data_IF_169316349080
#
_entry.id   IF_169316349080
#
_cell.length_a   1.000
_cell.length_b   1.000
_cell.length_c   1.000
_cell.angle_alpha   90.00
_cell.angle_beta   90.00
_cell.angle_gamma   90.00
#
_symmetry.space_group_name_H-M   'P 1'
#
loop_
_entity.id
_entity.type
_entity.pdbx_description
1 polymer ?
#
# COMPACT_ATOMS: atom_id res chain seq x y z
N UNK A 1 54.20 -20.15 31.62
CA UNK A 1 53.09 -21.33 32.44
C UNK A 1 52.60 -21.95 31.17
N UNK A 2 52.91 -22.99 31.31
CA UNK A 2 52.72 -24.18 29.94
C UNK A 2 52.27 -25.66 30.12
N UNK A 3 51.13 -25.99 29.78
CA UNK A 3 50.57 -27.34 29.42
C UNK A 3 49.95 -27.69 30.38
N UNK A 4 49.10 -28.32 30.23
CA UNK A 4 48.78 -30.00 29.94
C UNK A 4 47.16 -30.46 29.52
N UNK A 5 46.70 -30.75 28.52
CA UNK A 5 45.58 -31.58 28.09
C UNK A 5 45.31 -32.75 28.24
N UNK A 6 44.64 -33.30 29.37
CA UNK A 6 44.85 -34.48 30.24
C UNK A 6 43.45 -35.73 29.96
N UNK A 7 43.58 -36.27 28.90
CA UNK A 7 42.70 -37.80 28.60
C UNK A 7 42.68 -38.52 29.52
N UNK A 8 41.62 -38.83 29.69
CA UNK A 8 41.68 -40.28 30.65
C UNK A 8 40.78 -41.59 29.01
N UNK A 9 41.35 -42.36 29.18
CA UNK A 9 41.60 -43.79 29.71
C UNK A 9 40.63 -44.40 30.39
N UNK A 10 39.96 -45.06 29.31
CA UNK A 10 39.81 -46.99 29.40
C UNK A 10 39.67 -47.75 30.73
N UNK A 11 39.51 -48.96 30.25
CA UNK A 11 38.78 -49.92 31.15
C UNK A 11 37.24 -49.35 32.04
N UNK A 12 36.48 -50.72 31.84
CA UNK A 12 36.93 -51.96 31.96
C UNK A 12 35.23 -52.42 32.11
N UNK A 13 35.08 -53.23 30.75
CA UNK A 13 34.13 -54.38 31.05
C UNK A 13 34.22 -55.68 30.76
N UNK A 14 34.48 -57.03 31.47
CA UNK A 14 34.94 -57.68 31.46
C UNK A 14 34.49 -58.90 31.00
N UNK A 15 35.07 -59.97 29.94
CA UNK A 15 34.90 -61.52 29.74
C UNK A 15 33.58 -62.13 29.43
N UNK A 16 33.29 -62.45 28.46
CA UNK A 16 32.20 -63.39 28.75
C UNK A 16 32.49 -64.43 26.72
N UNK A 17 32.88 -65.62 27.40
CA UNK A 17 33.72 -66.49 25.88
C UNK A 17 32.20 -67.33 25.35
N UNK A 18 32.73 -66.66 24.62
CA UNK A 18 31.69 -67.75 23.63
C UNK A 18 32.06 -67.78 21.85
N UNK A 19 32.57 -69.32 21.55
CA UNK A 19 32.98 -69.73 20.48
C UNK A 19 31.46 -69.35 19.09
N UNK A 20 32.54 -68.51 18.33
CA UNK A 20 31.91 -68.54 17.12
C UNK A 20 32.29 -69.67 15.79
N UNK A 21 31.13 -70.83 15.86
CA UNK A 21 30.93 -71.80 15.22
C UNK A 21 30.33 -71.81 13.88
N UNK A 22 30.94 -71.97 13.19
CA UNK A 22 30.75 -71.34 11.41
C UNK A 22 29.61 -72.87 11.04
N UNK A 23 28.29 -73.23 10.62
CA UNK A 23 27.53 -73.97 10.91
C UNK A 23 27.60 -74.23 9.24
N UNK A 24 28.19 -75.32 9.16
CA UNK A 24 28.02 -76.41 7.41
C UNK A 24 26.70 -76.25 6.53
N UNK A 25 26.93 -75.79 5.78
CA UNK A 25 25.66 -76.21 4.69
C UNK A 25 25.44 -77.51 4.30
N UNK A 26 24.54 -78.27 5.34
CA UNK A 26 23.75 -78.74 4.76
C UNK A 26 22.94 -79.14 5.56
N UNK A 27 21.51 -79.12 5.45
CA UNK A 27 20.11 -80.17 6.10
C UNK A 27 18.68 -78.90 5.85
N UNK A 28 18.02 -79.04 4.86
CA UNK A 28 16.32 -78.73 4.17
C UNK A 28 15.88 -79.38 5.03
N UNK A 29 15.49 -79.16 5.96
CA UNK A 29 13.85 -80.30 6.41
C UNK A 29 13.00 -79.23 5.58
N UNK A 30 11.98 -80.36 5.68
CA UNK A 30 10.13 -80.26 4.19
C UNK A 30 9.32 -78.84 4.47
N UNK A 31 9.40 -79.14 3.17
CA UNK A 31 7.91 -77.42 2.84
C UNK A 31 6.76 -78.13 3.90
N UNK A 32 5.95 -76.68 4.50
CA UNK A 32 4.63 -77.25 5.14
C UNK A 32 3.72 -77.29 4.04
N UNK A 33 2.49 -77.48 4.52
CA UNK A 33 1.52 -78.05 3.18
C UNK A 33 0.52 -76.87 2.80
N UNK A 34 0.52 -76.13 1.59
CA UNK A 34 -0.45 -75.30 1.65
C UNK A 34 -1.89 -75.60 2.19
N UNK A 35 -2.18 -74.40 2.58
CA UNK A 35 -3.80 -73.96 3.22
C UNK A 35 -4.09 -72.72 1.86
N UNK A 36 -5.64 -73.66 2.40
CA UNK A 36 -6.51 -72.89 0.79
C UNK A 36 -7.14 -71.88 1.01
N UNK A 37 -7.02 -70.77 0.26
CA UNK A 37 -7.16 -69.43 0.76
C UNK A 37 -8.72 -69.26 0.59
N UNK A 38 -9.30 -68.24 1.83
CA UNK A 38 -10.74 -68.11 2.05
C UNK A 38 -11.57 -67.16 1.46
N UNK A 39 -12.20 -67.63 0.69
CA UNK A 39 -12.53 -66.62 -0.81
C UNK A 39 -13.57 -65.00 0.04
N UNK A 40 -12.31 -64.31 -0.47
CA UNK A 40 -12.67 -62.60 -0.22
C UNK A 40 -14.33 -62.57 -0.87
N UNK A 41 -15.50 -61.90 0.07
CA UNK A 41 -16.36 -61.24 -0.60
C UNK A 41 -15.95 -60.22 -1.16
N UNK A 42 -16.56 -60.13 -2.35
CA UNK A 42 -16.58 -58.77 -3.11
C UNK A 42 -18.00 -57.98 -2.75
N UNK A 43 -17.79 -56.82 -2.89
CA UNK A 43 -18.96 -55.82 -2.57
C UNK A 43 -19.22 -55.61 -3.88
N UNK A 44 -20.78 -55.64 -3.88
CA UNK A 44 -21.17 -55.47 -5.11
C UNK A 44 -21.52 -54.13 -5.44
N UNK A 45 -21.57 -53.69 -6.64
CA UNK A 45 -21.66 -52.21 -7.40
C UNK A 45 -22.84 -51.93 -7.25
N UNK A 46 -23.57 -50.91 -6.26
CA UNK A 46 -24.54 -50.58 -6.80
C UNK A 46 -24.47 -49.06 -7.57
N UNK A 47 -24.83 -48.82 -8.51
CA UNK A 47 -24.39 -47.97 -9.36
C UNK A 47 -24.42 -46.38 -8.45
N UNK A 48 -23.57 -45.59 -8.54
CA UNK A 48 -23.83 -44.01 -7.85
C UNK A 48 -22.76 -43.44 -9.14
N UNK A 49 -23.63 -42.98 -10.06
CA UNK A 49 -23.22 -41.86 -10.98
C UNK A 49 -23.25 -40.34 -10.01
N UNK A 50 -22.65 -40.39 -9.03
CA UNK A 50 -21.38 -38.82 -8.54
C UNK A 50 -20.45 -38.31 -10.15
N UNK A 51 -21.45 -37.55 -10.76
CA UNK A 51 -20.74 -37.01 -11.67
C UNK A 51 -19.35 -36.14 -11.82
N UNK A 52 -18.36 -36.94 -11.80
CA UNK A 52 -17.01 -36.64 -11.42
C UNK A 52 -17.01 -35.25 -12.29
N UNK A 53 -17.35 -34.16 -12.14
CA UNK A 53 -17.08 -32.94 -12.42
C UNK A 53 -15.54 -32.53 -12.46
N UNK A 54 -14.53 -32.98 -13.26
CA UNK A 54 -13.45 -32.45 -13.15
C UNK A 54 -13.10 -31.03 -12.92
N UNK A 55 -12.54 -30.35 -11.60
CA UNK A 55 -12.36 -29.29 -11.64
C UNK A 55 -11.36 -28.54 -12.58
N UNK A 56 -11.98 -27.53 -13.64
CA UNK A 56 -10.86 -27.36 -14.44
C UNK A 56 -9.56 -26.90 -14.16
N UNK A 57 -8.68 -27.08 -14.80
CA UNK A 57 -7.04 -26.78 -13.89
C UNK A 57 -6.71 -25.63 -14.18
N UNK A 58 -7.22 -25.23 -13.12
CA UNK A 58 -6.05 -23.80 -12.63
C UNK A 58 -5.13 -23.09 -13.93
N UNK A 59 -5.45 -22.28 -14.94
CA UNK A 59 -4.86 -22.06 -15.57
C UNK A 59 -3.53 -21.19 -14.73
N UNK A 60 -2.30 -21.22 -15.04
CA UNK A 60 -1.28 -20.88 -14.23
C UNK A 60 -1.55 -19.23 -14.65
N UNK A 61 -1.21 -18.41 -13.55
CA UNK A 61 -1.59 -17.09 -13.28
C UNK A 61 -0.53 -16.20 -14.22
N UNK A 62 -1.05 -15.69 -15.13
CA UNK A 62 -0.17 -14.94 -15.82
C UNK A 62 0.75 -13.78 -14.86
N UNK A 63 2.02 -13.67 -15.03
CA UNK A 63 3.10 -12.65 -13.80
C UNK A 63 3.24 -11.90 -14.95
N UNK A 64 3.73 -11.07 -14.28
CA UNK A 64 4.32 -9.47 -15.05
C UNK A 64 5.42 -9.45 -15.00
N UNK A 65 6.22 -9.70 -16.27
CA UNK A 65 7.68 -10.05 -16.40
C UNK A 65 8.53 -8.97 -16.02
N UNK A 66 7.94 -7.38 -15.66
CA UNK A 66 8.87 -6.45 -14.68
C UNK A 66 7.90 -6.01 -13.49
N UNK A 67 8.91 -5.93 -12.25
CA UNK A 67 8.32 -5.33 -10.73
C UNK A 67 7.79 -4.31 -10.82
N UNK A 68 6.63 -4.68 -9.93
CA UNK A 68 6.10 -2.96 -9.35
C UNK A 68 4.91 -3.33 -8.82
N UNK A 69 4.87 -2.13 -7.46
CA UNK A 69 4.25 -2.12 -6.23
C UNK A 69 2.67 -2.34 -6.74
N UNK A 70 1.61 -3.72 -6.23
CA UNK A 70 0.37 -3.54 -6.19
C UNK A 70 -0.77 -2.30 -5.59
N UNK A 71 0.53 -1.68 -4.48
CA UNK A 71 -0.22 -0.76 -3.44
C UNK A 71 0.88 0.36 -3.08
N UNK A 72 -0.01 2.31 -3.00
CA UNK A 72 0.43 3.58 -3.33
C UNK A 72 1.94 3.29 -2.36
N UNK A 73 2.60 4.70 -2.38
CA UNK A 73 3.64 4.70 -1.86
C UNK A 73 3.53 5.11 -0.48
N UNK A 74 2.21 6.20 0.13
CA UNK A 74 1.88 6.45 1.18
C UNK A 74 1.20 4.82 2.28
N UNK A 75 1.25 3.78 0.95
CA UNK A 75 0.85 2.52 2.16
C UNK A 75 2.22 2.00 2.75
N UNK A 76 3.19 1.86 1.97
CA UNK A 76 4.47 1.77 2.04
C UNK A 76 5.10 2.04 3.49
N UNK A 77 4.54 3.39 3.02
CA UNK A 77 5.14 4.83 4.62
C UNK A 77 4.72 4.61 5.93
N UNK A 78 3.53 3.53 5.26
CA UNK A 78 2.48 3.47 6.79
C UNK A 78 3.54 2.19 7.45
N UNK A 79 3.84 0.96 6.26
CA UNK A 79 4.98 -0.03 7.11
C UNK A 79 6.06 0.83 7.27
N UNK A 80 6.58 1.51 7.11
CA UNK A 80 7.78 2.73 7.82
C UNK A 80 7.79 2.91 9.13
N UNK A 81 6.53 4.06 8.90
CA UNK A 81 6.13 4.19 10.26
C UNK A 81 6.03 3.50 11.36
N UNK A 82 5.25 2.33 10.96
CA UNK A 82 5.47 1.20 12.29
C UNK A 82 6.69 0.39 12.77
N UNK A 83 7.83 0.40 11.98
CA UNK A 83 9.28 0.54 12.45
C UNK A 83 9.44 1.26 13.58
N UNK A 84 9.46 2.56 12.90
CA UNK A 84 9.82 3.70 14.11
C UNK A 84 9.07 3.90 15.05
N UNK A 85 7.53 3.47 15.41
CA UNK A 85 6.62 3.44 16.05
C UNK A 85 7.18 2.98 16.93
N UNK A 86 7.50 1.36 16.54
CA UNK A 86 7.85 0.37 17.39
C UNK A 86 9.73 0.46 17.33
N UNK A 87 10.34 1.53 17.71
CA UNK A 87 11.85 1.33 18.14
C UNK A 87 12.58 1.12 16.78
N UNK A 88 12.19 1.21 15.64
CA UNK A 88 13.03 1.10 14.16
C UNK A 88 14.03 0.23 13.53
N UNK A 89 13.99 -1.24 15.27
CA UNK A 89 14.68 -2.29 14.82
C UNK A 89 14.03 -3.27 14.18
N UNK A 90 15.29 -4.02 14.09
CA UNK A 90 14.92 -5.42 12.78
C UNK A 90 13.58 -6.32 13.38
N UNK A 91 12.48 -6.34 12.57
CA UNK A 91 11.46 -7.21 13.17
C UNK A 91 11.20 -8.58 12.32
N UNK A 92 10.23 -9.75 12.93
CA UNK A 92 9.94 -10.47 12.24
C UNK A 92 8.72 -10.18 11.61
N UNK A 93 8.13 -11.48 10.89
CA UNK A 93 6.75 -11.17 10.42
C UNK A 93 6.21 -11.08 10.93
N UNK A 94 5.92 -11.81 12.47
CA UNK A 94 4.46 -11.52 13.28
C UNK A 94 4.64 -10.60 14.07
N UNK A 95 6.00 -9.79 14.79
CA UNK A 95 6.15 -8.76 15.30
C UNK A 95 5.53 -7.36 14.36
N UNK A 96 5.89 -7.09 13.13
CA UNK A 96 5.24 -6.39 12.63
C UNK A 96 3.81 -6.52 11.91
N UNK A 97 3.29 -7.58 12.10
CA UNK A 97 2.11 -8.24 11.75
C UNK A 97 1.19 -7.05 12.88
N UNK A 98 1.46 -7.89 14.41
CA UNK A 98 0.77 -6.79 15.13
C UNK A 98 1.11 -5.39 15.36
N UNK A 99 2.08 -5.17 15.61
CA UNK A 99 1.88 -3.40 15.21
C UNK A 99 1.09 -2.43 14.11
N UNK A 100 1.09 -3.38 12.84
CA UNK A 100 0.09 -3.62 11.97
C UNK A 100 -1.94 -3.38 12.65
N UNK A 101 -1.65 -4.07 13.43
CA UNK A 101 -3.34 -4.76 13.92
C UNK A 101 -3.76 -5.46 12.37
N UNK A 102 -2.69 -6.39 12.03
CA UNK A 102 -3.18 -7.32 10.79
C UNK A 102 -2.77 -8.62 11.36
N UNK A 103 -3.61 -9.08 10.42
CA UNK A 103 -3.34 -11.32 10.42
C UNK A 103 -1.60 -11.18 9.76
N UNK A 104 -0.23 -11.70 10.64
CA UNK A 104 0.75 -11.90 9.07
C UNK A 104 0.52 -13.11 8.49
N UNK A 105 -1.00 -13.81 8.28
CA UNK A 105 -0.58 -14.54 7.23
C UNK A 105 -1.97 -13.39 5.89
N UNK A 106 -2.48 -12.61 6.78
CA UNK A 106 -3.24 -12.02 5.39
C UNK A 106 -2.89 -11.73 4.34
N UNK A 107 -3.42 -11.28 3.12
CA UNK A 107 -3.18 -11.31 1.41
C UNK A 107 -2.61 -9.79 1.58
N UNK A 108 -3.82 -8.64 2.42
CA UNK A 108 -3.70 -7.50 2.60
C UNK A 108 -2.09 -7.30 3.03
N UNK A 109 -2.15 -7.57 4.42
CA UNK A 109 -0.68 -7.35 4.91
C UNK A 109 0.71 -7.67 4.33
N UNK A 110 0.65 -9.05 3.44
CA UNK A 110 1.81 -9.63 2.40
C UNK A 110 1.76 -8.56 1.40
N UNK A 111 1.16 -7.69 0.88
CA UNK A 111 1.16 -7.18 -0.03
C UNK A 111 1.32 -5.57 0.20
N UNK A 112 1.17 -5.17 1.37
CA UNK A 112 1.87 -4.14 1.94
C UNK A 112 3.56 -3.85 2.19
N UNK A 113 3.76 -5.45 2.41
CA UNK A 113 5.09 -5.57 2.99
C UNK A 113 5.75 -5.88 1.83
N UNK A 114 5.34 -6.42 0.60
CA UNK A 114 5.73 -6.83 -0.60
C UNK A 114 5.90 -4.86 -1.27
N UNK A 115 5.17 -4.05 -1.43
CA UNK A 115 5.42 -2.70 -1.44
C UNK A 115 6.21 -2.09 -1.01
N UNK A 116 6.35 -2.10 0.15
CA UNK A 116 7.34 -1.55 0.73
C UNK A 116 8.72 -1.69 0.57
N UNK A 117 9.08 -2.78 0.39
CA UNK A 117 10.37 -3.78 -0.60
C UNK A 117 10.87 -3.37 -1.52
N UNK A 118 9.73 -3.29 -2.79
CA UNK A 118 9.82 -2.46 -3.78
C UNK A 118 10.11 -0.86 -3.96
N UNK A 119 9.50 -0.35 -3.33
CA UNK A 119 9.72 1.16 -2.72
C UNK A 119 10.91 1.25 -2.08
N UNK A 120 11.74 0.70 -1.71
CA UNK A 120 13.24 0.48 -1.01
C UNK A 120 13.14 0.68 0.28
N UNK A 121 12.19 0.90 1.06
CA UNK A 121 11.66 1.17 2.40
C UNK A 121 12.16 0.33 3.76
N UNK A 122 12.01 -0.78 2.92
CA UNK A 122 11.96 -2.20 4.12
C UNK A 122 13.22 -2.88 3.17
N UNK A 123 14.20 -3.61 3.91
CA UNK A 123 14.82 -5.12 3.63
C UNK A 123 14.62 -6.05 4.15
N UNK A 124 14.93 -7.36 3.89
CA UNK A 124 14.93 -8.62 4.69
C UNK A 124 16.05 -8.91 4.45
N UNK A 125 16.37 -9.37 5.59
CA UNK A 125 17.96 -10.08 6.37
C UNK A 125 17.31 -10.61 7.37
N UNK A 126 18.31 -12.12 7.30
CA UNK A 126 18.29 -13.01 8.02
C UNK A 126 17.07 -13.42 8.63
N UNK A 127 16.00 -13.14 7.90
CA UNK A 127 14.52 -13.57 8.37
C UNK A 127 13.93 -12.77 9.28
N UNK A 128 14.05 -11.36 9.24
CA UNK A 128 13.82 -9.83 9.96
C UNK A 128 13.56 -9.14 8.51
N UNK A 129 12.25 -8.21 8.90
CA UNK A 129 12.58 -7.16 8.16
C UNK A 129 13.32 -5.80 8.64
N UNK A 130 14.01 -5.29 8.30
CA UNK A 130 14.89 -4.25 8.27
C UNK A 130 14.72 -2.55 8.02
N UNK A 131 14.23 -1.43 8.29
CA UNK A 131 13.91 -0.12 7.66
C UNK A 131 15.41 0.20 6.91
N UNK A 132 15.49 0.52 5.99
CA UNK A 132 16.26 1.38 5.01
C UNK A 132 16.80 2.89 5.37
N UNK A 133 18.19 3.35 5.11
CA UNK A 133 18.04 4.66 5.30
C UNK A 133 17.16 5.59 4.85
N UNK A 134 16.63 5.03 3.46
CA UNK A 134 16.12 5.50 3.06
C UNK A 134 14.26 5.60 3.69
N UNK A 135 14.08 4.92 4.07
CA UNK A 135 12.81 4.52 4.88
C UNK A 135 12.61 5.42 5.97
N UNK A 136 13.76 5.30 6.73
CA UNK A 136 14.27 6.49 7.92
C UNK A 136 13.88 7.56 7.27
N UNK A 137 14.50 8.20 6.37
CA UNK A 137 14.83 9.73 5.74
C UNK A 137 13.20 10.12 5.31
N UNK A 138 11.87 9.56 4.98
CA UNK A 138 10.53 9.73 4.46
C UNK A 138 9.79 9.77 5.79
N UNK A 139 10.26 8.64 6.73
CA UNK A 139 9.15 8.88 8.45
C UNK A 139 10.15 9.99 8.34
N UNK A 140 10.69 10.80 8.33
CA UNK A 140 11.37 12.13 9.07
C UNK A 140 10.67 13.36 9.02
N UNK A 141 10.58 13.97 10.55
CA UNK A 141 9.88 14.71 10.41
C UNK A 141 9.87 16.25 9.55
N UNK A 142 11.05 16.50 9.29
CA UNK A 142 11.84 17.23 8.59
C UNK A 142 11.46 16.89 7.25
N UNK A 143 10.78 18.06 6.32
CA UNK A 143 10.11 17.55 5.18
C UNK A 143 11.29 17.92 3.94
N UNK A 144 12.57 18.61 4.66
CA UNK A 144 13.59 18.71 3.62
C UNK A 144 14.55 17.17 3.19
N UNK A 145 14.36 16.71 4.03
CA UNK A 145 14.69 15.12 3.66
C UNK A 145 13.51 14.27 3.29
N UNK A 146 12.38 14.39 3.59
CA UNK A 146 11.29 13.13 3.41
C UNK A 146 10.98 13.95 1.86
N UNK A 147 10.92 14.64 1.75
CA UNK A 147 10.83 14.94 -0.11
C UNK A 147 11.57 14.48 -1.05
N UNK A 148 12.98 14.60 -1.08
CA UNK A 148 13.63 14.08 -1.99
C UNK A 148 13.77 11.98 -1.29
N UNK A 149 13.65 11.82 -0.36
CA UNK A 149 13.38 10.12 -0.40
C UNK A 149 12.27 9.65 -0.62
N UNK A 150 11.07 10.95 -0.71
CA UNK A 150 9.99 10.27 -1.51
C UNK A 150 10.26 9.78 -3.14
N UNK A 151 11.21 10.81 -3.67
CA UNK A 151 11.38 10.67 -5.27
C UNK A 151 12.30 9.22 -5.50
N UNK A 152 13.23 9.33 -4.02
CA UNK A 152 14.16 8.02 -4.09
C UNK A 152 13.55 6.95 -4.41
N UNK A 153 12.21 6.88 -3.23
CA UNK A 153 11.60 5.72 -3.49
C UNK A 153 10.85 5.39 -4.69
N UNK A 154 10.39 6.06 -5.17
CA UNK A 154 9.32 6.25 -6.37
C UNK A 154 10.39 5.68 -7.92
N UNK A 155 11.77 6.07 -7.57
CA UNK A 155 12.65 5.52 -8.97
C UNK A 155 13.43 4.33 -8.44
N UNK A 156 12.74 3.61 -6.90
CA UNK A 156 13.25 2.63 -7.17
C UNK A 156 12.49 1.51 -7.82
N UNK A 157 10.84 1.99 -7.71
CA UNK A 157 10.32 0.76 -8.70
C UNK A 157 10.83 0.76 -9.92
N UNK A 158 11.37 -0.23 -10.53
CA UNK A 158 12.05 -0.73 -12.29
C UNK A 158 10.92 -0.18 -13.18
N UNK A 159 9.57 -0.43 -13.12
CA UNK A 159 9.10 -0.08 -14.07
C UNK A 159 8.31 1.56 -14.06
N UNK A 160 8.50 1.97 -12.46
CA UNK A 160 8.60 3.90 -12.28
C UNK A 160 9.80 4.28 -12.90
N UNK A 161 11.04 3.73 -13.20
CA UNK A 161 12.76 4.52 -13.30
C UNK A 161 12.22 4.20 -14.67
N UNK A 162 11.70 3.43 -15.51
CA UNK A 162 11.54 3.07 -16.99
C UNK A 162 10.78 4.02 -17.34
N UNK A 163 9.47 4.10 -17.26
CA UNK A 163 8.61 5.38 -17.63
C UNK A 163 9.13 7.03 -17.50
N UNK A 164 9.25 7.16 -16.38
CA UNK A 164 9.95 8.43 -16.17
C UNK A 164 11.49 8.53 -17.03
N UNK A 165 12.32 7.69 -17.08
CA UNK A 165 13.80 7.70 -18.61
C UNK A 165 13.14 8.37 -19.96
N UNK A 166 12.21 7.20 -19.88
CA UNK A 166 11.53 6.97 -21.32
C UNK A 166 10.85 8.83 -21.82
N UNK A 167 9.81 9.19 -20.41
CA UNK A 167 8.90 10.43 -20.88
C UNK A 167 9.68 11.43 -19.90
N UNK A 168 11.07 11.49 -19.20
CA UNK A 168 11.56 13.23 -18.83
C UNK A 168 11.62 14.03 -19.92
N UNK A 169 10.79 14.99 -19.63
CA UNK A 169 10.44 16.43 -20.25
C UNK A 169 10.32 16.13 -21.62
N UNK A 170 9.15 15.11 -21.58
CA UNK A 170 7.95 14.53 -22.78
C UNK A 170 6.35 14.78 -21.98
N UNK A 171 5.57 14.75 -23.11
CA UNK A 171 4.22 14.73 -22.74
C UNK A 171 4.15 12.99 -21.99
N UNK A 172 3.59 12.59 -20.56
CA UNK A 172 2.99 11.29 -20.74
C UNK A 172 2.07 10.98 -21.95
N UNK A 173 1.88 9.60 -22.34
CA UNK A 173 0.85 9.07 -22.91
C UNK A 173 -0.64 9.49 -22.33
N UNK A 174 -1.49 9.32 -23.53
CA UNK A 174 -2.80 10.21 -23.08
C UNK A 174 -3.47 8.74 -21.97
N UNK A 175 -3.38 9.35 -20.61
CA UNK A 175 -4.79 8.77 -19.78
C UNK A 175 -6.14 8.63 -20.26
N UNK A 176 -7.04 7.36 -19.83
CA UNK A 176 -6.18 6.12 -19.10
C UNK A 176 -5.81 4.97 -19.89
N UNK A 177 -5.62 4.82 -21.45
CA UNK A 177 -5.44 3.65 -22.42
C UNK A 177 -4.05 4.36 -23.18
N UNK A 178 -3.39 5.24 -23.07
CA UNK A 178 -2.49 4.91 -23.74
C UNK A 178 -0.69 4.78 -22.97
N UNK A 179 -0.95 5.53 -21.66
CA UNK A 179 -0.09 4.84 -20.29
C UNK A 179 -0.60 3.16 -19.80
N UNK A 180 -1.77 2.89 -20.14
CA UNK A 180 -1.61 1.28 -19.69
C UNK A 180 -1.37 0.79 -20.83
N UNK A 181 -1.39 0.82 -21.93
CA UNK A 181 -0.68 0.38 -23.44
C UNK A 181 0.80 0.17 -23.21
N UNK A 182 1.46 1.46 -22.73
CA UNK A 182 2.84 1.33 -22.61
C UNK A 182 3.29 0.81 -21.43
N UNK A 183 2.40 0.45 -20.18
CA UNK A 183 3.02 -0.63 -19.04
C UNK A 183 3.02 -1.94 -19.66
N UNK A 184 2.04 -2.48 -20.49
CA UNK A 184 2.04 -3.84 -20.84
C UNK A 184 2.79 -3.94 -21.91
N UNK A 185 3.19 -2.76 -22.88
CA UNK A 185 5.05 -2.94 -23.40
C UNK A 185 5.99 -3.22 -22.81
N UNK A 186 5.68 -2.63 -21.95
CA UNK A 186 7.06 -3.11 -20.89
C UNK A 186 6.77 -4.31 -20.19
N UNK A 187 6.36 -4.77 -19.67
CA UNK A 187 5.88 -5.99 -19.45
C UNK A 187 5.11 -6.31 -18.21
N UNK A 188 4.40 -5.45 -18.22
CA UNK A 188 2.97 -5.40 -16.89
C UNK A 188 1.99 -6.13 -17.89
N UNK A 189 1.06 -7.58 -16.72
CA UNK A 189 0.17 -8.28 -17.55
C UNK A 189 -0.86 -7.08 -17.72
N UNK A 190 -1.98 -8.06 -19.08
CA UNK A 190 -3.04 -7.34 -19.49
C UNK A 190 -3.85 -6.93 -17.78
N UNK A 191 -4.33 -7.67 -17.27
CA UNK A 191 -4.93 -8.11 -16.01
C UNK A 191 -4.75 -6.60 -15.42
N UNK A 192 -3.47 -6.49 -15.02
CA UNK A 192 -2.68 -5.48 -14.23
C UNK A 192 -2.20 -4.31 -14.15
N UNK A 193 -3.05 -4.02 -15.80
CA UNK A 193 -2.43 -2.71 -16.41
C UNK A 193 -2.94 -1.41 -15.23
N UNK A 194 -4.33 -1.49 -15.34
CA UNK A 194 -5.07 -0.47 -14.78
C UNK A 194 -4.70 -0.72 -13.08
N UNK A 195 -4.15 -1.64 -12.47
CA UNK A 195 -3.74 -1.51 -10.91
C UNK A 195 -2.19 -0.78 -10.95
N UNK A 196 -1.63 -1.14 -12.09
CA UNK A 196 -0.23 -0.43 -11.86
C UNK A 196 -0.56 1.01 -12.39
N UNK A 197 -1.12 1.27 -12.99
CA UNK A 197 -1.85 2.77 -13.77
C UNK A 197 -2.40 3.92 -12.40
N UNK A 198 -3.40 2.75 -11.22
CA UNK A 198 -3.72 3.55 -9.85
C UNK A 198 -1.94 4.00 -9.26
N UNK A 199 -2.00 2.53 -8.89
CA UNK A 199 -0.63 2.45 -7.81
C UNK A 199 0.35 3.77 -8.67
N UNK A 200 0.58 3.85 -9.43
CA UNK A 200 1.73 5.12 -10.48
C UNK A 200 1.15 6.30 -9.73
N UNK A 201 0.00 6.53 -10.33
CA UNK A 201 -0.67 7.93 -9.97
C UNK A 201 -0.65 8.48 -9.06
N UNK A 202 -1.36 7.59 -7.82
CA UNK A 202 -0.93 7.95 -6.64
C UNK A 202 0.20 8.17 -6.09
N UNK A 203 1.62 7.14 -6.19
CA UNK A 203 2.87 7.22 -6.20
C UNK A 203 3.39 8.39 -6.60
N UNK A 204 3.19 8.81 -7.87
CA UNK A 204 3.76 10.26 -8.79
C UNK A 204 3.34 11.37 -7.75
N UNK A 205 2.41 11.18 -7.74
CA UNK A 205 1.18 12.54 -6.59
C UNK A 205 1.96 12.68 -5.40
N UNK A 206 2.24 11.57 -4.85
CA UNK A 206 2.99 11.25 -3.37
C UNK A 206 4.56 12.01 -3.33
N UNK A 207 5.09 11.25 -4.44
CA UNK A 207 6.36 11.51 -4.44
C UNK A 207 6.80 13.00 -5.32
N UNK A 208 5.34 13.53 -5.80
CA UNK A 208 5.75 15.83 -5.97
C UNK A 208 5.80 15.55 -7.37
N UNK A 209 5.65 14.35 -8.27
CA UNK A 209 6.00 14.45 -9.85
C UNK A 209 5.09 15.28 -10.37
N UNK A 210 4.00 15.67 -10.18
CA UNK A 210 3.02 16.56 -10.84
C UNK A 210 2.06 17.50 -10.51
N UNK A 211 3.17 18.70 -10.01
CA UNK A 211 2.36 19.14 -9.56
C UNK A 211 1.80 20.80 -10.64
N UNK A 212 2.37 20.46 -11.66
CA UNK A 212 1.66 21.47 -12.37
C UNK A 212 1.11 21.13 -13.81
N UNK A 213 1.17 19.75 -14.33
CA UNK A 213 0.48 19.46 -15.23
C UNK A 213 0.54 17.70 -15.15
N UNK A 214 -0.97 17.29 -14.81
CA UNK A 214 -0.79 15.56 -14.88
C UNK A 214 -0.53 15.21 -15.41
N UNK A 215 -0.15 15.25 -17.10
CA UNK A 215 -0.26 14.86 -18.09
C UNK A 215 1.81 14.78 -18.50
N UNK A 216 2.76 15.46 -17.44
CA UNK A 216 3.81 15.54 -17.56
C UNK A 216 4.69 15.11 -16.04
N UNK A 217 5.80 14.16 -16.22
CA UNK A 217 6.39 13.54 -14.83
C UNK A 217 7.70 14.36 -15.03
N UNK A 218 7.44 15.51 -13.66
CA UNK A 218 8.60 16.93 -13.71
C UNK A 218 8.85 16.41 -12.39
N UNK A 219 10.33 16.21 -12.05
CA UNK A 219 10.69 15.97 -10.49
C UNK A 219 10.36 17.39 -10.15
N UNK A 220 9.81 16.77 -8.74
CA UNK A 220 9.51 18.24 -7.58
C UNK A 220 11.10 19.26 -7.66
N UNK A 221 11.05 20.49 -7.32
CA UNK A 221 12.52 21.43 -6.84
C UNK A 221 12.36 21.22 -5.29
N UNK A 222 13.73 20.08 -5.33
CA UNK A 222 14.14 19.67 -4.28
C UNK A 222 14.39 21.18 -3.15
N UNK A 223 14.71 22.48 -3.68
CA UNK A 223 15.44 23.67 -2.82
C UNK A 223 15.32 24.84 -2.96
N UNK A 224 13.95 24.71 -3.12
CA UNK A 224 13.50 26.22 -2.95
C UNK A 224 12.43 26.86 -1.80
N UNK A 225 12.68 28.18 -1.23
CA UNK A 225 11.24 28.42 -0.46
C UNK A 225 9.83 28.80 -0.79
N UNK A 226 9.31 27.64 -0.57
CA UNK A 226 7.55 27.65 -0.62
C UNK A 226 7.11 28.11 -1.94
N UNK A 227 7.55 27.28 -3.07
CA UNK A 227 6.25 27.14 -3.91
C UNK A 227 5.38 25.85 -3.60
N UNK A 228 4.50 26.17 -2.91
CA UNK A 228 3.40 24.66 -2.46
C UNK A 228 2.58 25.45 -3.91
N UNK A 229 3.05 24.66 -4.57
CA UNK A 229 2.00 24.68 -6.10
C UNK A 229 0.62 23.42 -5.70
N UNK A 230 -0.10 24.45 -5.04
CA UNK A 230 -1.39 24.76 -5.11
C UNK A 230 -1.83 24.48 -6.72
N UNK A 231 -2.52 23.50 -7.33
CA UNK A 231 -3.57 23.77 -8.34
C UNK A 231 -4.03 22.38 -8.27
N UNK A 232 -5.83 22.47 -7.98
CA UNK A 232 -6.50 21.63 -8.39
C UNK A 232 -6.53 20.60 -9.30
N UNK A 233 -7.20 19.56 -8.00
CA UNK A 233 -8.85 19.05 -8.39
C UNK A 233 -9.23 18.49 -6.94
N UNK A 234 -10.23 19.29 -6.74
CA UNK A 234 -11.33 18.94 -5.79
C UNK A 234 -11.66 17.91 -5.27
N UNK A 235 -12.01 17.30 -4.09
CA UNK A 235 -12.81 17.15 -3.22
C UNK A 235 -13.30 17.47 -2.18
N UNK A 236 -14.10 18.42 -1.62
CA UNK A 236 -14.85 18.27 -0.33
C UNK A 236 -13.68 17.71 1.14
N UNK A 237 -13.34 18.54 1.50
CA UNK A 237 -13.01 18.55 3.02
C UNK A 237 -13.48 19.55 3.54
N UNK A 238 -14.08 19.36 5.17
CA UNK A 238 -14.65 19.87 5.96
C UNK A 238 -13.09 20.17 6.85
N UNK A 239 -13.08 21.77 7.04
CA UNK A 239 -11.85 22.35 8.34
C UNK A 239 -12.67 21.93 9.65
N UNK A 240 -11.85 21.36 9.95
CA UNK A 240 -11.77 21.56 11.81
C UNK A 240 -10.70 22.30 11.95
N UNK A 241 -10.90 23.68 12.53
CA UNK A 241 -9.54 24.02 13.44
C UNK A 241 -8.39 24.54 12.84
N UNK A 242 -8.16 25.36 12.08
CA UNK A 242 -6.82 26.42 11.94
C UNK A 242 -6.87 27.54 12.97
N UNK A 243 -6.62 27.56 13.82
CA UNK A 243 -5.67 29.01 14.67
C UNK A 243 -4.85 29.57 14.22
N UNK A 244 -4.61 30.77 13.78
CA UNK A 244 -3.68 31.70 13.67
C UNK A 244 -3.87 32.11 12.53
N UNK A 245 -4.04 33.11 12.20
CA UNK A 245 -3.44 33.93 10.79
C UNK A 245 -4.24 34.91 9.91
N UNK A 246 -4.72 35.88 10.10
CA UNK A 246 -4.75 37.07 9.58
C UNK A 246 -5.61 37.61 8.20
N UNK A 247 -7.23 36.56 8.13
CA UNK A 247 -7.75 36.98 7.04
C UNK A 247 -9.08 37.74 7.69
N UNK A 248 -9.74 38.72 7.17
CA UNK A 248 -11.00 38.77 7.71
C UNK A 248 -11.66 37.89 7.94
N UNK A 249 -12.35 37.78 9.18
CA UNK A 249 -12.75 36.49 10.26
C UNK A 249 -14.46 37.05 9.56
N UNK A 250 -14.91 35.82 8.73
CA UNK A 250 -16.74 35.23 8.60
C UNK A 250 -17.39 35.63 9.62
N UNK A 251 -18.29 36.19 9.83
CA UNK A 251 -19.52 36.69 10.97
C UNK A 251 -19.40 35.39 11.86
N UNK A 252 -19.68 35.39 12.97
CA UNK A 252 -19.97 34.14 13.73
C UNK A 252 -21.22 33.60 13.71
N UNK A 253 -22.08 34.15 12.92
CA UNK A 253 -24.03 33.77 12.98
C UNK A 253 -23.41 32.86 11.17
N UNK A 254 -23.02 33.39 10.05
CA UNK A 254 -22.93 32.48 8.92
C UNK A 254 -22.33 31.67 9.71
N UNK A 255 -21.03 31.51 9.94
CA UNK A 255 -20.54 30.01 10.39
C UNK A 255 -21.02 29.12 11.51
N UNK A 256 -22.36 29.52 12.14
CA UNK A 256 -23.15 29.03 12.91
C UNK A 256 -24.35 28.48 11.92
N UNK A 257 -24.43 29.06 10.99
CA UNK A 257 -25.61 28.93 10.47
C UNK A 257 -24.73 27.65 9.32
N UNK A 258 -23.68 27.63 8.65
CA UNK A 258 -22.93 26.51 7.86
C UNK A 258 -22.70 25.23 8.69
N UNK A 259 -22.40 25.03 9.65
CA UNK A 259 -22.32 23.92 10.33
C UNK A 259 -23.47 23.16 10.80
N UNK A 260 -24.78 23.83 10.55
CA UNK A 260 -26.38 23.10 10.93
C UNK A 260 -26.47 22.88 9.54
N UNK A 261 -26.15 22.72 8.22
CA UNK A 261 -26.17 22.06 7.07
C UNK A 261 -26.04 20.74 6.87
N UNK A 262 -26.54 19.69 6.22
CA UNK A 262 -26.84 18.74 6.44
C UNK A 262 -25.57 17.95 5.39
N UNK A 263 -24.82 16.87 5.88
CA UNK A 263 -24.13 16.10 4.95
C UNK A 263 -24.65 15.73 3.76
N UNK A 264 -23.50 15.76 3.06
CA UNK A 264 -23.72 15.93 1.41
C UNK A 264 -23.93 14.14 0.56
N UNK A 265 -25.39 13.93 0.76
CA UNK A 265 -26.13 12.55 -0.19
C UNK A 265 -27.35 12.53 1.28
N UNK A 266 -27.27 13.21 2.11
CA UNK A 266 -28.48 12.93 3.09
C UNK A 266 -30.38 13.48 2.47
N UNK A 267 -31.11 13.21 2.56
CA UNK A 267 -32.40 13.57 2.46
C UNK A 267 -32.80 14.66 2.72
N UNK A 268 -32.52 15.56 2.33
CA UNK A 268 -33.08 17.20 2.97
C UNK A 268 -34.62 17.64 1.97
N UNK A 269 -35.31 17.46 3.15
CA UNK A 269 -36.90 18.10 2.74
C UNK A 269 -36.47 19.22 1.80
N UNK A 270 -37.52 20.27 1.14
CA UNK A 270 -37.78 21.03 0.44
C UNK A 270 -37.81 22.19 0.72
N UNK A 271 -38.68 21.85 2.24
CA UNK A 271 -39.42 22.69 3.47
C UNK A 271 -38.53 23.08 3.92
N UNK A 272 -37.45 22.67 4.79
CA UNK A 272 -36.27 22.64 5.26
C UNK A 272 -35.27 23.30 4.89
N UNK A 273 -35.00 23.48 3.28
CA UNK A 273 -34.27 24.06 2.30
C UNK A 273 -34.81 25.20 2.31
N UNK A 274 -35.99 25.70 1.71
CA UNK A 274 -36.54 26.80 2.14
C UNK A 274 -36.30 27.59 2.98
N UNK A 275 -36.68 26.90 4.27
CA UNK A 275 -36.51 27.62 5.55
C UNK A 275 -35.10 28.08 6.22
N UNK A 276 -33.88 27.44 5.65
CA UNK A 276 -32.55 27.66 5.77
C UNK A 276 -32.71 28.64 5.05
N UNK A 277 -32.38 28.57 3.69
CA UNK A 277 -32.04 29.77 3.00
C UNK A 277 -32.79 31.13 3.28
N UNK A 278 -34.39 31.36 3.94
CA UNK A 278 -34.56 32.47 4.53
C UNK A 278 -33.95 32.96 5.35
N UNK A 279 -33.70 32.21 6.56
CA UNK A 279 -32.98 32.39 7.76
C UNK A 279 -31.11 33.36 7.27
N UNK A 280 -30.71 32.26 6.21
CA UNK A 280 -29.17 32.79 5.67
C UNK A 280 -29.60 34.81 4.64
N UNK A 281 -30.90 34.42 4.53
CA UNK A 281 -31.34 35.80 3.69
C UNK A 281 -31.35 37.21 5.05
N UNK A 282 -31.75 36.60 6.46
CA UNK A 282 -32.03 37.44 7.00
C UNK A 282 -30.82 37.49 8.29
N UNK A 283 -29.92 37.12 8.17
CA UNK A 283 -28.80 36.89 8.59
C UNK A 283 -27.63 38.05 7.93
N UNK A 284 -27.68 37.79 6.71
CA UNK A 284 -26.82 38.81 5.93
C UNK A 284 -27.63 39.96 5.57
N UNK A 285 -28.86 40.01 5.28
CA UNK A 285 -29.27 41.16 5.49
C UNK A 285 -29.01 42.37 6.96
N UNK A 286 -28.51 41.70 7.89
CA UNK A 286 -28.57 42.11 8.79
C UNK A 286 -26.94 42.57 9.41
N UNK A 287 -25.79 41.62 8.82
CA UNK A 287 -24.48 41.58 8.99
C UNK A 287 -24.32 42.90 7.90
N UNK A 288 -25.02 42.81 6.27
CA UNK A 288 -24.43 43.80 5.10
C UNK A 288 -25.94 44.34 5.39
N UNK A 289 -26.06 45.42 6.05
CA UNK A 289 -27.05 46.38 5.76
C UNK A 289 -26.82 47.12 4.30
N UNK A 290 -27.83 47.10 3.65
CA UNK A 290 -27.72 47.65 2.21
C UNK A 290 -27.23 48.86 2.07
N UNK A 291 -26.46 49.44 1.48
CA UNK A 291 -25.93 51.21 1.39
C UNK A 291 -26.85 51.62 0.54
N UNK A 292 -28.09 52.00 1.10
CA UNK A 292 -28.72 53.44 0.54
C UNK A 292 -27.38 54.22 -0.46
N UNK A 293 -27.60 53.56 -1.76
CA UNK A 293 -27.18 55.03 -2.62
C UNK A 293 -27.85 56.44 -2.46
N UNK A 294 -27.24 57.11 -1.86
CA UNK A 294 -27.81 58.54 -1.86
C UNK A 294 -27.55 59.14 -3.30
N UNK A 295 -29.05 58.97 -3.43
CA UNK A 295 -29.17 59.39 -5.36
C UNK A 295 -29.31 61.00 -5.46
N UNK A 296 -28.19 61.35 -4.45
CA UNK A 296 -27.68 62.77 -5.02
C UNK A 296 -26.72 62.99 -5.92
N UNK A 297 -25.43 62.33 -6.06
CA UNK A 297 -24.30 62.65 -6.78
C UNK A 297 -24.07 61.96 -8.19
N UNK A 298 -25.12 62.83 -9.12
CA UNK A 298 -25.45 62.38 -10.41
C UNK A 298 -25.54 64.17 -10.67
N UNK A 299 -24.82 65.30 -10.25
CA UNK A 299 -24.65 66.47 -10.93
C UNK A 299 -23.23 66.23 -12.24
N UNK A 300 -23.93 65.98 -13.33
CA UNK A 300 -23.32 65.83 -14.50
C UNK A 300 -22.49 67.30 -14.58
N UNK A 301 -21.54 67.32 -15.00
CA UNK A 301 -20.40 68.36 -15.70
C UNK A 301 -21.09 69.07 -17.20
N UNK A 302 -21.83 70.53 -16.61
CA UNK A 302 -22.28 71.94 -17.97
C UNK A 302 -20.79 71.64 -18.95
N UNK A 303 -21.34 71.07 -20.52
CA UNK A 303 -20.04 71.88 -21.04
C UNK A 303 -20.75 72.91 -21.21
N UNK A 304 -20.19 73.83 -21.01
CA UNK A 304 -20.15 75.22 -21.93
C UNK A 304 -18.68 75.99 -22.42
N UNK A 305 -19.11 76.00 -23.61
CA UNK A 305 -18.75 76.24 -24.78
C UNK A 305 -16.92 76.56 -24.89
#
# INVERSE_FOLDING_TARGET
MTIVLKKPGADAWTSGSGAFDLPDPTVLPPAPPLSKPKPIKLPTAKASMAKLVKKPAKRPKEQSSIAFPYMDLDTAITVARAFVENGGGARTRDQLAGALSQSPLSGAFIMKLSAARQFGLVDYVDGKFKLTDLGFSIVDKNELRAKPARVQAFLSVELYRKIYEDFKGKQLPPRPHGLEQTFVQMGVTQKQKTNARLAFDKSARQAGFSTLDPDRLIEPMLGGPGTSAATVVSPIKRPASFAGGGGPSLDPLIVGLLDRLPPPGESWSIEKRKKWLLTFEANLEMIYPAEERNADDLSAPKQDD
#
